data_IF_733139749684
#
_entry.id   IF_733139749684
#
_cell.length_a   1.000
_cell.length_b   1.000
_cell.length_c   1.000
_cell.angle_alpha   90.00
_cell.angle_beta   90.00
_cell.angle_gamma   90.00
#
_symmetry.space_group_name_H-M   'P 1'
#
loop_
_entity.id
_entity.type
_entity.pdbx_description
1 polymer ?
#
# COMPACT_ATOMS: atom_id res chain seq x y z
N UNK A 1 -2.13 -12.06 27.05
CA UNK A 1 -2.11 -12.97 26.24
C UNK A 1 -1.24 -14.35 25.95
N UNK A 2 -1.24 -15.09 26.93
CA UNK A 2 -0.13 -16.64 26.54
C UNK A 2 -0.91 -17.07 25.24
N UNK A 3 -0.39 -16.34 23.60
CA UNK A 3 0.38 -17.74 22.70
C UNK A 3 1.53 -17.90 23.09
N UNK A 4 1.69 -19.04 22.74
CA UNK A 4 2.95 -19.69 22.86
C UNK A 4 4.00 -18.46 22.80
N UNK A 5 5.11 -19.04 23.35
CA UNK A 5 6.17 -17.88 23.87
C UNK A 5 7.24 -18.58 23.66
N UNK A 6 8.65 -18.59 22.91
CA UNK A 6 9.75 -19.47 22.89
C UNK A 6 10.21 -19.49 21.29
N UNK A 7 11.42 -19.50 20.89
CA UNK A 7 12.29 -19.82 19.54
C UNK A 7 11.67 -20.94 18.87
N UNK A 8 11.71 -22.46 19.30
CA UNK A 8 10.65 -23.12 19.47
C UNK A 8 9.69 -23.93 20.10
N UNK A 9 8.99 -23.11 19.77
CA UNK A 9 7.31 -23.57 20.45
C UNK A 9 6.78 -25.83 20.43
N UNK A 10 6.87 -26.08 21.47
CA UNK A 10 6.53 -27.39 21.54
C UNK A 10 5.42 -27.80 21.28
N UNK A 11 4.99 -27.89 19.63
CA UNK A 11 4.03 -28.32 19.33
C UNK A 11 3.00 -29.28 19.16
N UNK A 12 3.60 -30.71 20.18
CA UNK A 12 2.76 -31.52 20.81
C UNK A 12 1.63 -31.56 21.69
N UNK A 13 1.91 -30.16 22.53
CA UNK A 13 0.41 -29.82 23.35
C UNK A 13 0.04 -28.84 23.43
N UNK A 14 0.57 -28.01 21.76
CA UNK A 14 0.43 -26.27 21.49
C UNK A 14 -1.71 -26.56 22.02
N UNK A 15 -1.81 -25.26 22.46
CA UNK A 15 -3.62 -25.35 22.84
C UNK A 15 -5.04 -24.85 21.88
N UNK A 16 -4.30 -25.28 20.79
CA UNK A 16 -5.35 -25.06 19.39
C UNK A 16 -5.38 -26.18 18.35
N UNK A 17 -6.14 -26.02 18.12
CA UNK A 17 -6.00 -27.19 16.56
C UNK A 17 -4.95 -26.32 15.16
N UNK A 18 -4.05 -26.83 15.62
CA UNK A 18 -2.81 -26.58 14.63
C UNK A 18 -2.13 -27.44 13.87
N UNK A 19 -1.00 -27.17 13.14
CA UNK A 19 -0.23 -28.20 12.75
C UNK A 19 -0.70 -29.50 11.95
N UNK A 20 -2.18 -29.66 11.68
CA UNK A 20 -2.58 -30.93 11.25
C UNK A 20 -2.74 -32.12 12.46
N UNK A 21 -2.79 -31.70 13.95
CA UNK A 21 -2.30 -32.84 14.70
C UNK A 21 -3.66 -33.06 15.36
N UNK A 22 -4.68 -32.16 14.69
CA UNK A 22 -6.02 -32.61 15.72
C UNK A 22 -7.14 -32.77 14.25
N UNK A 23 -7.39 -31.28 13.84
CA UNK A 23 -8.33 -31.70 12.52
C UNK A 23 -7.41 -31.61 11.05
N UNK A 24 -7.31 -32.15 10.28
CA UNK A 24 -6.77 -31.45 8.77
C UNK A 24 -7.85 -30.33 8.25
N UNK A 25 -9.03 -29.69 9.26
CA UNK A 25 -9.85 -28.46 8.32
C UNK A 25 -10.28 -27.43 9.61
N UNK A 26 -10.87 -26.85 9.89
CA UNK A 26 -11.45 -25.93 11.12
C UNK A 26 -12.37 -27.21 11.45
N UNK A 27 -12.37 -26.68 13.43
CA UNK A 27 -13.11 -27.58 14.34
C UNK A 27 -14.29 -26.48 14.32
N UNK A 28 -15.69 -26.91 15.59
CA UNK A 28 -15.99 -25.67 16.15
C UNK A 28 -15.29 -25.29 17.17
N UNK A 29 -15.82 -23.97 17.26
CA UNK A 29 -15.19 -22.61 17.77
C UNK A 29 -15.14 -22.83 19.70
N UNK A 30 -15.80 -24.02 19.79
CA UNK A 30 -15.86 -24.34 21.56
C UNK A 30 -14.64 -25.19 21.51
N UNK A 31 -13.82 -25.90 21.20
CA UNK A 31 -13.28 -26.64 21.42
C UNK A 31 -11.79 -26.56 22.33
N UNK A 32 -10.92 -25.45 21.81
CA UNK A 32 -9.81 -24.81 22.94
C UNK A 32 -9.83 -23.81 23.20
N UNK A 33 -10.72 -24.22 24.77
CA UNK A 33 -11.12 -22.89 26.09
C UNK A 33 -9.36 -22.45 26.36
N UNK A 34 -9.01 -21.34 26.58
CA UNK A 34 -7.86 -20.74 26.74
C UNK A 34 -8.54 -19.07 27.67
N UNK A 35 -8.74 -19.93 29.14
CA UNK A 35 -9.48 -18.80 29.86
C UNK A 35 -10.85 -18.48 29.27
N UNK A 36 -11.36 -17.44 29.50
CA UNK A 36 -12.73 -16.90 29.05
C UNK A 36 -12.63 -16.84 27.64
N UNK A 37 -11.41 -17.45 26.32
CA UNK A 37 -11.26 -17.96 25.36
C UNK A 37 -11.70 -18.79 24.78
N UNK A 38 -12.20 -18.79 23.15
CA UNK A 38 -11.69 -19.79 22.87
C UNK A 38 -11.01 -19.84 21.67
N UNK A 39 -10.14 -20.55 20.74
CA UNK A 39 -9.67 -20.58 19.48
C UNK A 39 -8.68 -19.15 19.68
N UNK A 40 -7.80 -19.11 20.37
CA UNK A 40 -6.78 -17.71 20.58
C UNK A 40 -5.92 -18.14 19.70
N UNK A 41 -5.60 -19.38 19.64
CA UNK A 41 -4.30 -20.18 18.54
C UNK A 41 -4.42 -21.22 17.57
N UNK A 42 -4.11 -21.52 16.63
CA UNK A 42 -5.27 -22.08 15.38
C UNK A 42 -6.71 -22.22 15.34
N UNK A 43 -6.94 -23.36 14.55
CA UNK A 43 -8.12 -23.17 13.87
C UNK A 43 -8.16 -22.73 13.01
N UNK A 44 -8.72 -21.54 12.85
CA UNK A 44 -8.55 -19.99 11.65
C UNK A 44 -7.56 -18.57 11.71
N UNK A 45 -6.99 -18.50 11.08
CA UNK A 45 -6.57 -17.11 10.95
C UNK A 45 -7.38 -16.21 11.56
N UNK A 46 -6.77 -15.33 12.28
CA UNK A 46 -7.95 -13.97 12.87
C UNK A 46 -7.85 -12.94 12.28
N UNK A 47 -8.39 -12.27 11.60
CA UNK A 47 -8.33 -10.88 11.23
C UNK A 47 -7.91 -9.77 12.49
N UNK A 48 -7.21 -8.87 12.44
CA UNK A 48 -7.54 -8.18 13.16
C UNK A 48 -7.81 -6.50 12.06
N UNK A 49 -8.30 -5.53 13.09
CA UNK A 49 -8.06 -4.11 12.30
C UNK A 49 -7.03 -3.13 12.34
N UNK A 50 -5.80 -3.65 12.91
CA UNK A 50 -5.04 -3.14 12.84
C UNK A 50 -4.01 -3.69 11.72
N UNK A 51 -3.32 -2.76 10.29
CA UNK A 51 -2.90 -2.46 9.31
C UNK A 51 -1.36 -3.11 10.05
N UNK A 52 -0.79 -3.46 8.72
CA UNK A 52 0.42 -3.88 9.11
C UNK A 52 1.56 -2.37 8.35
N UNK A 53 2.46 -2.27 9.62
CA UNK A 53 3.08 -1.13 9.36
C UNK A 53 4.69 -1.67 9.76
N UNK A 54 5.75 -0.88 9.91
CA UNK A 54 7.35 -0.87 10.34
C UNK A 54 6.87 -0.70 11.80
N UNK A 55 7.70 -1.05 12.45
CA UNK A 55 7.63 -0.69 14.35
C UNK A 55 9.00 0.71 14.06
N UNK A 56 8.60 1.59 15.05
CA UNK A 56 9.85 2.52 15.08
C UNK A 56 11.15 2.57 15.09
N UNK A 57 12.29 3.36 14.12
CA UNK A 57 13.11 3.05 13.71
C UNK A 57 13.28 1.24 12.47
N UNK A 58 11.99 1.30 11.95
CA UNK A 58 12.09 0.30 11.05
C UNK A 58 12.92 1.12 9.48
N UNK A 59 13.90 0.30 8.82
CA UNK A 59 14.38 0.95 7.70
C UNK A 59 14.25 -0.91 6.94
N UNK A 60 13.90 -0.28 5.26
CA UNK A 60 13.69 -1.27 4.33
C UNK A 60 15.03 -1.52 4.10
N UNK A 61 15.28 -3.36 4.06
CA UNK A 61 16.35 -4.21 3.86
C UNK A 61 16.65 -3.82 2.41
N UNK A 62 18.10 -3.02 2.06
CA UNK A 62 18.43 -2.89 0.70
C UNK A 62 18.58 -3.85 -0.48
N UNK A 63 18.11 -5.48 -0.17
CA UNK A 63 18.11 -6.82 -1.63
C UNK A 63 16.56 -7.16 -0.77
N UNK A 64 15.85 -6.79 -0.34
CA UNK A 64 14.27 -7.31 0.47
C UNK A 64 13.63 -6.38 0.95
N UNK A 65 12.60 -6.59 -0.28
CA UNK A 65 11.25 -5.31 0.40
C UNK A 65 10.31 -5.56 0.10
N UNK A 66 9.48 -7.29 -0.26
CA UNK A 66 8.59 -7.68 -0.77
C UNK A 66 7.67 -7.82 0.47
N UNK A 67 7.93 -7.70 1.71
CA UNK A 67 6.64 -8.10 2.91
C UNK A 67 7.25 -6.72 3.76
N UNK A 68 7.71 -5.43 3.09
CA UNK A 68 7.73 -4.45 3.86
C UNK A 68 6.75 -3.37 3.47
N UNK A 69 7.84 -2.35 2.27
CA UNK A 69 6.99 -1.19 1.84
C UNK A 69 5.68 -1.66 1.00
N UNK A 70 5.67 -2.64 0.22
CA UNK A 70 4.68 -2.84 -0.45
C UNK A 70 3.48 -3.42 -0.01
N UNK A 71 3.45 -3.73 1.31
CA UNK A 71 2.51 -3.83 2.10
C UNK A 71 2.36 -3.06 3.36
N UNK A 72 2.54 -2.15 3.30
CA UNK A 72 2.64 -0.40 4.22
C UNK A 72 0.97 0.22 3.51
N UNK A 73 0.70 -0.41 3.53
CA UNK A 73 -0.42 0.12 2.17
C UNK A 73 -1.81 1.24 2.92
N UNK A 74 -1.94 0.62 4.09
CA UNK A 74 -3.04 1.09 4.70
C UNK A 74 -4.48 -0.44 4.91
N UNK A 75 -4.41 -0.90 3.85
CA UNK A 75 -4.99 -1.91 3.58
C UNK A 75 -4.37 -3.07 3.65
N UNK A 76 -3.51 -4.08 4.16
CA UNK A 76 -3.19 -4.77 4.43
C UNK A 76 -3.46 -5.26 5.96
N UNK A 77 -4.27 -5.76 6.47
CA UNK A 77 -4.95 -5.74 7.90
C UNK A 77 -3.48 -7.04 8.25
N UNK A 78 -3.27 -7.14 9.31
CA UNK A 78 -2.50 -8.30 10.20
C UNK A 78 -3.91 -9.43 10.60
N UNK A 79 -3.36 -10.47 10.46
CA UNK A 79 -3.69 -11.59 10.77
C UNK A 79 -3.00 -12.03 11.86
N UNK A 80 -3.52 -13.04 13.10
CA UNK A 80 -2.90 -13.51 14.21
C UNK A 80 -3.62 -15.19 14.45
N UNK A 81 -2.77 -15.86 15.24
CA UNK A 81 -2.86 -16.78 15.95
C UNK A 81 -2.96 -18.04 15.39
N UNK A 82 -2.76 -18.34 13.53
CA UNK A 82 -2.49 -18.98 12.96
C UNK A 82 -4.14 -19.72 12.31
N UNK A 83 -3.20 -20.96 11.54
CA UNK A 83 -5.19 -22.14 11.34
C UNK A 83 -4.77 -23.75 11.29
N UNK A 84 -5.44 -24.05 11.37
CA UNK A 84 -5.34 -25.81 10.98
C UNK A 84 -4.28 -26.53 10.69
N UNK A 85 -3.56 -25.89 9.66
CA UNK A 85 -2.98 -25.89 8.74
C UNK A 85 -1.24 -25.32 9.27
N UNK A 86 -1.10 -24.42 10.03
CA UNK A 86 0.13 -23.44 10.56
C UNK A 86 0.69 -24.42 10.80
N UNK A 87 2.45 -23.86 11.14
CA UNK A 87 3.48 -24.82 11.48
C UNK A 87 4.24 -23.53 12.23
N UNK A 88 5.76 -24.05 12.49
CA UNK A 88 6.47 -23.48 12.95
C UNK A 88 6.19 -22.08 13.89
N UNK A 89 6.46 -20.77 13.63
CA UNK A 89 6.40 -20.15 14.02
C UNK A 89 5.31 -19.02 13.65
N UNK A 90 4.24 -19.38 13.08
CA UNK A 90 2.92 -18.16 12.06
C UNK A 90 2.23 -18.63 13.69
N UNK A 91 1.95 -19.34 14.75
CA UNK A 91 0.78 -19.12 16.02
C UNK A 91 1.95 -18.31 17.23
N UNK A 92 3.29 -17.69 16.84
CA UNK A 92 3.66 -17.53 17.86
C UNK A 92 3.33 -15.83 18.10
N UNK A 93 3.01 -14.83 19.57
CA UNK A 93 2.75 -14.36 19.78
C UNK A 93 3.17 -12.32 19.06
N UNK A 94 4.82 -12.88 18.74
CA UNK A 94 5.39 -12.09 17.60
C UNK A 94 5.15 -12.03 16.38
N UNK A 95 4.69 -13.60 15.98
CA UNK A 95 4.31 -13.27 14.40
C UNK A 95 3.32 -12.37 13.72
N UNK A 96 3.64 -11.91 12.44
CA UNK A 96 2.91 -10.76 11.58
C UNK A 96 2.71 -10.94 10.60
N UNK A 97 1.70 -11.60 9.97
CA UNK A 97 1.27 -11.52 8.63
C UNK A 97 0.47 -10.69 8.77
N UNK A 98 0.22 -10.64 7.38
CA UNK A 98 -0.46 -9.43 6.55
C UNK A 98 -1.12 -10.04 4.93
N UNK A 99 -2.67 -9.67 5.15
CA UNK A 99 -3.12 -9.79 3.61
C UNK A 99 -4.25 -8.73 3.45
N UNK A 100 -4.72 -8.15 1.94
CA UNK A 100 -5.70 -7.36 1.99
C UNK A 100 -7.35 -8.23 2.14
N UNK A 101 -7.77 -7.78 2.71
CA UNK A 101 -8.77 -8.88 3.40
C UNK A 101 -10.06 -9.52 2.61
N UNK A 102 -9.89 -9.28 0.96
CA UNK A 102 -10.13 -10.20 0.38
C UNK A 102 -9.51 -11.57 0.06
N UNK A 103 -8.24 -11.61 0.05
CA UNK A 103 -7.77 -12.59 0.13
C UNK A 103 -8.07 -13.74 1.16
N UNK A 104 -8.18 -14.94 0.54
CA UNK A 104 -8.67 -15.95 1.12
C UNK A 104 -7.49 -16.92 2.08
N UNK A 105 -7.69 -16.86 3.81
CA UNK A 105 -6.26 -17.43 4.22
C UNK A 105 -6.88 -18.16 5.16
N UNK A 106 -7.98 -19.39 5.13
CA UNK A 106 -8.69 -20.05 6.47
C UNK A 106 -8.37 -18.64 7.69
N UNK A 107 -9.13 -18.01 7.31
CA UNK A 107 -9.40 -16.97 8.19
C UNK A 107 -10.45 -16.57 8.68
N UNK A 108 -11.19 -16.30 9.89
CA UNK A 108 -11.80 -15.74 10.48
C UNK A 108 -11.90 -14.21 10.88
N UNK A 109 -12.79 -13.68 12.09
CA UNK A 109 -12.96 -12.40 12.85
C UNK A 109 -13.52 -12.88 14.15
N UNK A 110 -12.75 -12.07 14.87
CA UNK A 110 -13.43 -12.07 16.36
C UNK A 110 -14.09 -10.32 16.26
N UNK A 111 -15.40 -10.18 16.83
CA UNK A 111 -15.58 -9.26 16.59
C UNK A 111 -16.27 -8.62 18.50
N UNK A 112 -15.92 -7.32 19.02
CA UNK A 112 -16.33 -6.95 20.30
C UNK A 112 -16.88 -5.52 19.83
N UNK A 113 -18.15 -5.61 20.80
CA UNK A 113 -19.04 -4.89 21.00
C UNK A 113 -18.47 -3.76 22.14
N UNK A 114 -18.12 -2.31 21.68
CA UNK A 114 -17.50 -1.32 22.50
C UNK A 114 -18.64 -0.09 22.31
N UNK A 115 -18.41 0.60 23.29
CA UNK A 115 -19.10 2.11 23.24
C UNK A 115 -17.61 3.01 22.89
N UNK A 116 -16.26 2.34 23.20
CA UNK A 116 -15.64 3.36 22.34
C UNK A 116 -14.98 2.97 20.66
N UNK A 117 -14.93 4.01 19.73
CA UNK A 117 -14.49 3.63 18.65
C UNK A 117 -13.71 4.17 18.58
N UNK A 118 -12.55 3.33 18.20
CA UNK A 118 -11.19 3.07 18.17
C UNK A 118 -10.96 3.48 17.00
N UNK A 119 -10.28 4.76 17.01
CA UNK A 119 -9.80 5.95 15.73
C UNK A 119 -8.63 4.52 14.76
N UNK A 120 -9.36 4.06 14.04
CA UNK A 120 -7.96 3.60 12.59
C UNK A 120 -6.91 4.74 12.45
N UNK A 121 -6.02 4.47 12.35
CA UNK A 121 -5.53 4.89 11.92
C UNK A 121 -5.10 4.86 10.40
N UNK A 122 -6.06 5.32 9.75
CA UNK A 122 -6.18 5.08 8.32
C UNK A 122 -4.89 6.00 7.58
N UNK A 123 -4.23 5.69 6.60
CA UNK A 123 -3.61 6.40 5.61
C UNK A 123 -4.13 7.07 4.62
N UNK A 124 -4.75 8.99 5.07
CA UNK A 124 -5.68 9.11 4.01
C UNK A 124 -5.33 8.99 3.16
N UNK A 125 -4.10 9.01 2.19
CA UNK A 125 -3.88 8.65 0.78
C UNK A 125 -4.10 7.34 0.18
N UNK A 126 -4.58 6.01 1.30
CA UNK A 126 -5.47 5.43 0.76
C UNK A 126 -6.65 5.79 0.46
N UNK A 127 -7.45 6.33 0.23
CA UNK A 127 -8.53 6.55 0.44
C UNK A 127 -9.20 6.97 -1.37
N UNK A 128 -10.39 7.32 -1.98
CA UNK A 128 -11.14 7.26 -2.86
C UNK A 128 -11.32 8.54 -3.48
N UNK A 129 -11.53 9.34 -1.59
CA UNK A 129 -11.63 11.13 -1.94
C UNK A 129 -9.84 11.50 -2.17
N UNK A 130 -9.15 11.23 -1.71
CA UNK A 130 -7.84 11.74 -1.92
C UNK A 130 -7.22 11.10 -2.98
N UNK A 131 -7.57 10.21 -3.22
CA UNK A 131 -7.23 9.81 -5.17
C UNK A 131 -7.66 10.70 -6.16
N UNK A 132 -8.93 11.09 -5.98
CA UNK A 132 -10.07 11.70 -6.68
C UNK A 132 -9.45 13.75 -6.55
N UNK A 133 -8.89 13.86 -5.46
CA UNK A 133 -8.49 15.39 -5.03
C UNK A 133 -7.02 15.55 -5.81
N UNK A 134 -6.28 14.39 -5.58
CA UNK A 134 -5.03 14.23 -6.41
C UNK A 134 -4.92 14.19 -7.71
N UNK A 135 -5.92 13.60 -8.38
CA UNK A 135 -6.08 13.47 -9.53
C UNK A 135 -6.63 15.12 -10.13
N UNK A 136 -7.44 15.75 -9.44
CA UNK A 136 -7.98 16.75 -9.80
C UNK A 136 -6.85 17.97 -9.74
N UNK A 137 -6.09 17.63 -8.91
CA UNK A 137 -5.05 18.54 -8.28
C UNK A 137 -3.84 18.45 -9.72
N UNK A 138 -3.97 17.42 -10.28
CA UNK A 138 -2.77 17.24 -10.98
C UNK A 138 -3.21 16.83 -12.61
N UNK A 139 -4.43 17.01 -12.74
CA UNK A 139 -4.68 16.80 -13.96
C UNK A 139 -6.02 17.77 -14.75
N UNK A 140 -6.77 18.04 -13.64
CA UNK A 140 -7.75 19.14 -13.84
C UNK A 140 -7.19 20.34 -14.55
N UNK A 141 -8.78 20.91 -14.57
CA UNK A 141 -8.64 22.64 -15.17
C UNK A 141 -7.28 23.66 -14.64
N UNK A 142 -7.29 24.77 -15.56
CA UNK A 142 -6.66 25.38 -14.77
C UNK A 142 -7.70 26.44 -14.02
N UNK A 143 -7.43 26.23 -12.71
CA UNK A 143 -8.90 27.22 -11.69
C UNK A 143 -8.12 28.56 -11.56
N UNK A 144 -8.67 29.54 -11.64
CA UNK A 144 -8.41 31.05 -11.07
C UNK A 144 -7.24 31.31 -12.58
N UNK A 145 -6.98 31.25 -13.59
CA UNK A 145 -5.83 31.02 -14.64
C UNK A 145 -4.46 30.80 -13.78
N UNK A 146 -4.92 30.09 -12.97
CA UNK A 146 -3.27 29.58 -12.16
C UNK A 146 -2.48 28.16 -13.28
N UNK A 147 -1.55 28.00 -13.64
CA UNK A 147 -0.79 27.04 -14.17
C UNK A 147 -0.73 25.73 -13.54
N UNK A 148 -1.26 24.80 -14.36
CA UNK A 148 -0.39 23.26 -13.28
C UNK A 148 0.88 23.35 -12.89
N UNK A 149 0.61 23.12 -11.23
CA UNK A 149 1.84 23.07 -10.64
C UNK A 149 2.78 22.64 -10.75
N UNK A 150 2.38 20.82 -10.93
CA UNK A 150 3.35 19.65 -11.82
C UNK A 150 4.05 20.26 -12.93
N UNK A 151 3.63 20.97 -13.86
CA UNK A 151 4.07 21.33 -15.28
C UNK A 151 4.66 22.29 -15.05
N UNK A 152 4.49 23.22 -14.34
CA UNK A 152 5.63 24.43 -13.75
C UNK A 152 6.69 23.94 -13.46
N UNK A 153 6.56 23.19 -12.23
CA UNK A 153 7.65 22.94 -11.46
C UNK A 153 8.97 21.77 -12.24
N UNK A 154 7.86 21.51 -13.55
CA UNK A 154 8.44 20.21 -14.41
C UNK A 154 9.78 21.59 -15.21
N UNK A 155 9.28 22.56 -16.06
CA UNK A 155 9.40 23.75 -16.34
C UNK A 155 10.84 23.96 -15.79
N UNK A 156 10.34 24.37 -14.50
CA UNK A 156 11.61 25.35 -14.08
C UNK A 156 12.54 24.19 -13.62
N UNK A 157 12.33 22.95 -13.18
CA UNK A 157 13.63 22.04 -13.03
C UNK A 157 14.05 21.75 -13.89
N UNK A 158 13.84 22.06 -15.67
CA UNK A 158 14.79 21.83 -16.87
C UNK A 158 15.22 22.61 -17.22
N UNK A 159 14.63 24.05 -16.61
CA UNK A 159 15.95 25.14 -17.14
C UNK A 159 17.29 24.87 -16.82
N UNK A 160 17.19 24.83 -14.87
CA UNK A 160 18.52 24.14 -14.62
C UNK A 160 19.07 23.13 -14.19
N UNK A 161 18.33 22.46 -15.39
CA UNK A 161 19.40 21.20 -15.32
C UNK A 161 19.42 21.39 -16.77
N UNK A 162 21.20 20.34 -17.02
CA UNK A 162 21.59 20.70 -18.62
C UNK A 162 21.73 19.45 -18.65
N UNK A 163 21.86 17.81 -18.09
CA UNK A 163 21.84 16.89 -18.71
C UNK A 163 20.45 16.04 -18.05
N UNK A 164 19.81 15.07 -19.10
CA UNK A 164 18.80 14.54 -19.66
C UNK A 164 18.55 13.32 -19.95
N UNK A 165 19.28 12.32 -18.75
CA UNK A 165 19.27 11.17 -19.04
C UNK A 165 18.44 10.10 -17.79
N UNK A 166 18.68 11.03 -16.32
CA UNK A 166 18.13 9.95 -15.31
C UNK A 166 17.05 10.89 -14.87
N UNK A 167 15.97 10.88 -14.40
CA UNK A 167 14.76 11.97 -13.49
C UNK A 167 14.38 11.23 -12.10
N UNK A 168 14.59 11.39 -11.18
CA UNK A 168 13.61 11.19 -9.41
C UNK A 168 12.76 11.82 -9.28
N UNK A 169 11.38 11.44 -9.90
CA UNK A 169 10.59 11.64 -9.33
C UNK A 169 9.80 11.70 -7.49
N UNK A 170 10.21 12.35 -6.36
CA UNK A 170 9.82 11.47 -5.21
C UNK A 170 8.42 12.52 -4.66
N UNK A 171 7.81 11.21 -4.19
CA UNK A 171 6.48 11.68 -3.70
C UNK A 171 5.43 12.05 -5.10
N UNK A 172 5.67 11.28 -5.99
CA UNK A 172 4.89 11.61 -7.23
C UNK A 172 3.63 11.62 -7.50
N UNK A 173 2.77 11.38 -6.22
CA UNK A 173 0.98 11.03 -6.40
C UNK A 173 1.16 10.00 -7.25
N UNK A 174 -0.19 10.60 -8.15
CA UNK A 174 -0.30 9.99 -9.38
C UNK A 174 0.03 10.66 -10.75
N UNK A 175 1.16 10.85 -10.63
CA UNK A 175 2.27 10.36 -11.53
C UNK A 175 2.57 12.07 -12.50
N UNK A 176 1.77 12.94 -12.53
CA UNK A 176 1.55 14.19 -13.60
C UNK A 176 3.06 14.18 -13.95
N UNK A 177 3.72 14.68 -12.86
CA UNK A 177 5.40 15.33 -12.93
C UNK A 177 6.32 14.49 -13.46
N UNK A 178 6.26 12.96 -12.91
CA UNK A 178 6.68 12.18 -13.50
C UNK A 178 6.40 11.86 -15.21
N UNK A 179 5.31 12.25 -15.64
CA UNK A 179 4.88 12.31 -16.93
C UNK A 179 5.34 13.30 -17.66
N UNK A 180 5.35 14.62 -17.23
CA UNK A 180 6.13 15.96 -18.02
C UNK A 180 7.45 15.70 -17.95
N UNK A 181 8.15 15.09 -17.01
CA UNK A 181 9.75 14.55 -16.99
C UNK A 181 9.81 13.77 -18.19
N UNK A 182 9.26 12.53 -18.39
CA UNK A 182 9.65 11.83 -19.47
C UNK A 182 9.12 12.81 -20.77
N UNK A 183 8.49 13.56 -21.31
CA UNK A 183 9.41 14.72 -22.20
C UNK A 183 10.65 14.84 -22.97
N UNK A 184 11.65 15.30 -21.18
CA UNK A 184 13.02 15.70 -21.49
C UNK A 184 13.95 14.47 -20.87
N UNK A 185 13.71 13.64 -20.28
CA UNK A 185 14.68 12.95 -19.72
C UNK A 185 14.33 11.37 -20.52
N UNK A 186 15.56 10.52 -20.78
CA UNK A 186 15.07 9.04 -21.46
C UNK A 186 14.87 8.24 -20.19
N UNK A 187 15.16 8.34 -18.94
CA UNK A 187 14.49 7.46 -18.21
C UNK A 187 13.82 8.23 -16.85
N UNK A 188 12.96 7.88 -16.69
CA UNK A 188 11.75 8.93 -15.17
C UNK A 188 11.50 7.30 -14.08
N UNK A 189 12.29 7.91 -13.36
CA UNK A 189 11.66 6.80 -11.56
C UNK A 189 10.79 7.71 -10.95
N UNK A 190 9.62 7.56 -10.94
CA UNK A 190 8.16 8.54 -10.25
C UNK A 190 8.39 7.32 -8.83
N UNK A 191 7.91 7.59 -7.47
CA UNK A 191 8.21 6.75 -6.25
C UNK A 191 7.22 7.12 -5.55
N UNK A 192 6.08 6.90 -4.35
CA UNK A 192 5.36 7.55 -3.83
C UNK A 192 5.00 6.30 -2.73
N UNK A 193 4.46 6.85 -1.74
CA UNK A 193 4.20 6.10 -0.50
C UNK A 193 3.30 5.52 -0.59
N UNK A 194 1.97 5.60 -1.36
CA UNK A 194 0.67 5.29 -1.56
C UNK A 194 0.89 4.39 -2.77
N UNK A 195 0.28 3.25 -2.21
CA UNK A 195 -0.26 2.02 -3.00
C UNK A 195 -1.27 2.66 -4.17
N UNK A 196 -2.49 3.39 -4.28
CA UNK A 196 -3.04 3.99 -4.45
C UNK A 196 -2.87 4.53 -5.56
N UNK A 197 -2.08 5.52 -5.29
CA UNK A 197 -1.34 6.44 -6.42
C UNK A 197 -0.17 6.07 -7.67
N UNK A 198 -0.06 4.85 -6.80
CA UNK A 198 1.12 4.28 -8.11
C UNK A 198 0.22 3.55 -8.63
N UNK A 199 -0.78 2.96 -8.33
CA UNK A 199 -2.09 2.05 -9.19
C UNK A 199 -2.23 2.53 -10.28
N UNK A 200 -2.82 4.05 -10.34
CA UNK A 200 -3.47 4.87 -10.81
C UNK A 200 -2.35 5.35 -11.93
N UNK A 201 -1.05 5.59 -11.56
CA UNK A 201 -0.12 6.39 -12.42
C UNK A 201 0.28 4.96 -13.80
N UNK A 202 -0.12 3.89 -12.91
CA UNK A 202 0.46 2.45 -13.90
C UNK A 202 -0.47 2.45 -14.92
N UNK A 203 -1.97 2.62 -14.11
CA UNK A 203 -2.93 2.29 -15.18
C UNK A 203 -3.04 3.42 -16.61
N UNK A 204 -2.77 4.88 -16.22
CA UNK A 204 -2.36 5.68 -16.88
C UNK A 204 -0.97 5.52 -18.07
N UNK A 205 -0.31 5.17 -17.33
CA UNK A 205 0.82 4.52 -18.55
C UNK A 205 0.46 3.18 -19.59
N UNK A 206 -0.33 2.56 -19.08
CA UNK A 206 -0.56 1.42 -19.82
C UNK A 206 -1.57 2.24 -20.81
N UNK A 207 -2.11 3.11 -20.53
CA UNK A 207 -2.74 4.20 -22.12
C UNK A 207 -4.33 3.70 -21.60
N UNK A 208 -4.60 3.17 -20.02
CA UNK A 208 -6.58 3.10 -19.77
C UNK A 208 -6.62 4.78 -19.28
N UNK A 209 -8.06 4.65 -19.64
CA UNK A 209 -8.80 6.35 -18.76
C UNK A 209 -9.16 5.89 -17.56
N UNK A 210 -8.63 7.05 -16.42
CA UNK A 210 -8.84 6.52 -14.77
C UNK A 210 -10.08 7.84 -14.98
N UNK A 211 -11.29 7.75 -14.07
CA UNK A 211 -12.34 8.61 -13.88
C UNK A 211 -12.34 8.45 -12.33
N UNK A 212 -12.69 9.62 -12.17
CA UNK A 212 -12.65 10.03 -10.64
C UNK A 212 -13.99 11.14 -10.54
N UNK A 213 -14.07 11.19 -9.17
CA UNK A 213 -14.94 12.03 -8.98
C UNK A 213 -14.45 13.73 -7.75
N UNK A 214 -15.06 14.90 -8.63
CA UNK A 214 -14.87 16.20 -7.56
C UNK A 214 -16.48 16.20 -6.88
N UNK A 215 -15.89 17.11 -5.87
CA UNK A 215 -17.12 17.45 -4.78
C UNK A 215 -17.40 18.77 -5.18
N UNK A 216 -18.41 19.15 -5.65
CA UNK A 216 -18.92 20.56 -6.07
C UNK A 216 -19.52 21.68 -4.95
N UNK A 217 -20.82 20.87 -4.59
CA UNK A 217 -21.15 21.72 -3.22
C UNK A 217 -22.42 20.40 -2.71
N UNK A 218 -21.67 20.60 -0.88
CA UNK A 218 -22.89 19.79 -0.76
C UNK A 218 -22.26 18.36 -1.08
N UNK A 219 -23.55 17.42 -1.62
CA UNK A 219 -23.55 15.96 -2.32
C UNK A 219 -23.74 16.11 -3.59
N UNK A 220 -23.03 17.21 -4.69
CA UNK A 220 -23.15 17.52 -5.75
C UNK A 220 -21.90 17.09 -6.01
N UNK A 221 -21.81 16.24 -7.12
CA UNK A 221 -20.26 15.78 -7.87
C UNK A 221 -20.26 15.91 -9.11
N UNK A 222 -19.12 16.17 -9.68
CA UNK A 222 -19.09 16.01 -11.30
C UNK A 222 -18.16 14.66 -11.14
N UNK A 223 -18.43 14.41 -12.52
CA UNK A 223 -17.70 13.06 -12.92
C UNK A 223 -16.55 13.40 -13.77
N UNK A 224 -15.43 13.11 -13.14
CA UNK A 224 -13.87 13.72 -14.47
C UNK A 224 -13.62 12.45 -15.14
N UNK A 225 -12.40 12.44 -16.23
CA UNK A 225 -11.33 11.71 -16.81
C UNK A 225 -10.27 11.66 -17.14
N UNK A 226 -9.20 10.91 -16.69
CA UNK A 226 -7.64 11.44 -17.34
C UNK A 226 -7.75 10.36 -18.41
N UNK A 227 -6.93 10.97 -18.86
CA UNK A 227 -6.68 10.01 -20.20
C UNK A 227 -5.06 10.98 -20.43
N UNK A 228 -3.69 10.48 -20.93
CA UNK A 228 -2.50 10.85 -21.44
C UNK A 228 -2.20 11.58 -22.36
N UNK A 229 -3.36 11.02 -23.39
CA UNK A 229 -3.33 12.09 -24.88
C UNK A 229 -4.20 12.98 -24.91
N UNK A 230 -5.14 13.72 -23.14
CA UNK A 230 -5.46 14.80 -23.41
C UNK A 230 -4.41 16.30 -22.53
N UNK A 231 -3.36 15.27 -22.48
CA UNK A 231 -1.69 16.11 -21.72
C UNK A 231 -0.91 15.81 -23.11
N UNK A 232 -1.54 15.48 -24.15
CA UNK A 232 -0.45 15.32 -25.27
C UNK A 232 0.45 14.41 -24.84
N UNK A 233 0.25 13.91 -23.84
CA UNK A 233 1.54 11.91 -23.69
C UNK A 233 0.72 10.92 -24.34
N UNK A 234 1.96 10.47 -24.91
CA UNK A 234 1.45 9.11 -25.70
C UNK A 234 2.36 7.71 -24.99
N UNK A 235 2.00 6.54 -24.96
CA UNK A 235 2.58 5.16 -24.61
C UNK A 235 4.30 5.43 -25.16
N UNK A 236 4.67 6.29 -25.60
CA UNK A 236 6.24 6.75 -26.16
C UNK A 236 7.18 7.05 -24.54
N UNK A 237 5.90 8.29 -24.49
CA UNK A 237 6.84 8.83 -23.51
C UNK A 237 6.81 7.84 -21.94
N UNK A 238 5.37 7.48 -21.92
CA UNK A 238 5.04 6.33 -21.04
C UNK A 238 5.53 5.53 -20.72
N UNK A 239 6.70 4.76 -21.47
CA UNK A 239 7.32 3.86 -21.52
C UNK A 239 8.73 4.30 -21.30
N UNK A 240 9.10 5.48 -21.05
CA UNK A 240 10.12 5.71 -20.47
C UNK A 240 10.25 5.90 -18.94
N UNK A 241 8.92 5.69 -18.10
CA UNK A 241 9.05 6.25 -16.81
C UNK A 241 8.45 4.65 -15.92
N UNK A 242 9.23 4.66 -14.66
CA UNK A 242 9.29 3.18 -13.86
C UNK A 242 8.47 3.93 -12.49
N UNK A 243 7.21 3.85 -12.20
CA UNK A 243 6.61 3.81 -11.44
C UNK A 243 6.61 2.95 -9.87
N UNK A 244 7.23 3.31 -8.93
CA UNK A 244 7.40 2.31 -7.58
C UNK A 244 6.64 2.69 -6.34
N UNK A 245 6.15 1.58 -5.78
CA UNK A 245 5.67 2.11 -4.10
C UNK A 245 7.06 2.03 -3.80
N UNK A 246 7.38 3.10 -2.29
CA UNK A 246 8.44 3.49 -1.68
C UNK A 246 9.01 4.51 -1.07
N UNK A 247 8.98 3.81 0.27
CA UNK A 247 9.27 5.41 1.44
C UNK A 247 10.17 6.49 1.41
N UNK A 248 9.87 7.75 1.10
CA UNK A 248 11.22 8.66 0.50
C UNK A 248 12.17 8.67 1.90
N UNK A 249 11.77 8.37 2.91
CA UNK A 249 12.38 8.14 3.98
C UNK A 249 13.51 7.24 4.28
N UNK A 250 13.29 6.25 3.75
CA UNK A 250 13.69 4.68 3.72
C UNK A 250 14.17 4.19 2.22
N UNK A 251 15.02 5.61 1.35
CA UNK A 251 15.26 5.19 -0.02
C UNK A 251 16.47 4.05 -0.29
N UNK A 252 16.20 3.09 -0.98
CA UNK A 252 17.89 2.15 -1.28
C UNK A 252 18.41 2.65 -2.20
N UNK A 253 19.75 2.56 -1.74
CA UNK A 253 20.94 2.95 -2.68
C UNK A 253 20.63 2.66 -4.28
N UNK A 254 21.14 3.48 -4.81
CA UNK A 254 21.19 3.66 -6.37
C UNK A 254 22.42 3.38 -7.07
N UNK A 255 22.83 2.25 -8.37
CA UNK A 255 23.87 1.99 -8.90
C UNK A 255 24.17 3.44 -9.75
N UNK A 256 23.45 4.21 -10.10
CA UNK A 256 23.55 5.10 -10.93
C UNK A 256 23.06 6.93 -10.46
N UNK A 257 23.52 7.66 -10.33
CA UNK A 257 23.41 8.78 -9.74
C UNK A 257 22.03 9.07 -10.82
N UNK A 258 21.35 10.25 -10.70
CA UNK A 258 20.03 11.41 -11.24
C UNK A 258 20.28 12.54 -11.77
N UNK A 259 20.03 12.91 -12.78
CA UNK A 259 20.25 14.35 -13.37
C UNK A 259 19.95 15.35 -12.61
N UNK A 260 18.24 14.99 -12.16
CA UNK A 260 17.54 15.32 -11.26
C UNK A 260 16.52 14.85 -10.27
N UNK A 261 16.66 15.51 -9.02
CA UNK A 261 15.40 14.92 -7.99
C UNK A 261 14.64 15.64 -7.54
#
# INVERSE_FOLDING_TARGET
REQVDGDQPDWKDAPGNINLSRWASSCPVDRFAQGDFYDLIGNVWQWTTTPINGFEGFRVHPLYDDFSTPTFDGKHAQIKGGSWISTGNEALKSARYAFRRHFFQHAGFRYVVSTHQESMVSNPYETDSMVSQYLDFQYGPEYFGVANYAKALVDIACDVTSRRERALDIGCATGRASFELARHFDQVVGMDYSARFIDVALQLTSGEDFRYVTQEEGELVEYRQVRLKDIGLGTEQASRIQFLQGDACNLKPQAQPYDLV
#
